data_IF_760290169662
#
_entry.id   IF_760290169662
#
_cell.length_a   1.000
_cell.length_b   1.000
_cell.length_c   1.000
_cell.angle_alpha   90.00
_cell.angle_beta   90.00
_cell.angle_gamma   90.00
#
_symmetry.space_group_name_H-M   'P 1'
#
loop_
_entity.id
_entity.type
_entity.pdbx_description
1 polymer ?
#
# COMPACT_ATOMS: atom_id res chain seq x y z
N UNK A 1 -16.16 -10.58 1.70
CA UNK A 1 -15.91 -9.37 0.44
C UNK A 1 -15.65 -9.70 -0.48
N UNK A 2 -16.12 -10.52 -0.84
CA UNK A 2 -16.14 -11.04 -1.76
C UNK A 2 -16.59 -10.62 -3.33
N UNK A 3 -17.92 -9.85 -3.25
CA UNK A 3 -19.11 -9.60 -3.81
C UNK A 3 -18.71 -8.20 -4.07
N UNK A 4 -18.60 -7.43 -2.82
CA UNK A 4 -18.00 -6.17 -2.89
C UNK A 4 -16.74 -5.82 -3.51
N UNK A 5 -15.84 -6.73 -3.12
CA UNK A 5 -14.58 -6.42 -4.14
C UNK A 5 -14.40 -6.79 -5.42
N UNK A 6 -15.51 -7.91 -5.44
CA UNK A 6 -15.34 -8.29 -6.92
C UNK A 6 -15.92 -7.35 -7.98
N UNK A 7 -16.68 -6.25 -7.16
CA UNK A 7 -17.74 -5.14 -8.38
C UNK A 7 -16.12 -4.18 -8.17
N UNK A 8 -15.37 -4.18 -7.30
CA UNK A 8 -14.77 -2.65 -6.90
C UNK A 8 -13.20 -3.15 -7.07
N UNK A 9 -13.15 -2.09 -8.62
CA UNK A 9 -11.60 -2.02 -9.11
C UNK A 9 -10.98 -1.17 -9.00
N UNK A 10 -9.56 -0.86 -8.54
CA UNK A 10 -9.12 0.02 -8.89
C UNK A 10 -7.59 -0.24 -9.38
N UNK A 11 -7.79 -1.00 -10.62
CA UNK A 11 -7.18 -1.36 -12.01
C UNK A 11 -6.19 0.36 -11.92
N UNK A 12 -5.37 0.86 -12.20
CA UNK A 12 -4.72 1.29 -12.92
C UNK A 12 -4.92 2.97 -12.29
N UNK A 13 -5.30 2.60 -11.19
CA UNK A 13 -5.35 4.14 -9.26
C UNK A 13 -4.34 3.99 -8.94
N UNK A 14 -4.26 4.98 -8.41
CA UNK A 14 -2.62 5.03 -7.48
C UNK A 14 -3.38 5.70 -6.17
N UNK A 15 -3.16 4.82 -5.05
CA UNK A 15 -3.71 4.58 -3.82
C UNK A 15 -2.52 5.51 -2.52
N UNK A 16 -3.07 6.71 -2.51
CA UNK A 16 -1.94 7.20 -1.26
C UNK A 16 -2.53 6.81 0.12
N UNK A 17 -1.50 6.82 0.77
CA UNK A 17 -1.74 6.00 1.94
C UNK A 17 -1.09 6.70 3.39
N UNK A 18 -0.87 7.15 4.12
CA UNK A 18 0.13 7.94 5.14
C UNK A 18 0.16 6.23 6.12
N UNK A 19 1.28 7.15 6.58
CA UNK A 19 1.75 5.95 7.76
C UNK A 19 1.83 4.40 7.52
N UNK A 20 2.00 4.08 6.20
CA UNK A 20 1.56 2.61 5.87
C UNK A 20 2.92 1.58 5.99
N UNK A 21 3.82 2.06 6.89
CA UNK A 21 4.82 1.33 6.86
C UNK A 21 4.83 -0.24 7.47
N UNK A 22 3.68 -0.01 8.30
CA UNK A 22 3.35 -1.17 9.26
C UNK A 22 1.80 -0.69 9.83
N UNK A 23 1.36 -2.31 10.29
CA UNK A 23 -0.15 -2.08 11.09
C UNK A 23 -1.41 -1.87 10.34
N UNK A 24 -1.90 -0.91 10.63
CA UNK A 24 -3.37 -0.60 10.13
C UNK A 24 -3.12 0.00 8.41
N UNK A 25 -2.31 0.85 8.33
CA UNK A 25 -1.97 1.79 7.54
C UNK A 25 -1.85 0.19 5.88
N UNK A 26 -0.42 -0.74 6.36
CA UNK A 26 -0.17 -1.63 5.96
C UNK A 26 -1.37 -2.25 5.17
N UNK A 27 -2.29 -2.50 6.62
CA UNK A 27 -3.34 -3.25 5.99
C UNK A 27 -3.88 -2.96 4.86
N UNK A 28 -4.31 -1.44 4.67
CA UNK A 28 -5.15 -0.78 4.10
C UNK A 28 -4.73 -0.86 3.32
N UNK A 29 -3.69 -0.43 2.65
CA UNK A 29 -2.63 0.03 1.27
C UNK A 29 -2.53 -1.91 1.20
N UNK A 30 -2.42 -2.35 1.57
CA UNK A 30 -2.40 -3.87 0.89
C UNK A 30 -4.15 -4.50 0.61
N UNK A 31 -4.79 -3.98 1.39
CA UNK A 31 -6.13 -4.16 0.60
C UNK A 31 -6.85 -3.43 -0.90
N UNK A 32 -5.83 -2.41 -1.11
CA UNK A 32 -5.81 -1.14 -2.37
C UNK A 32 -5.02 -2.12 -3.07
N UNK A 33 -4.26 -2.42 -2.79
CA UNK A 33 -3.23 -3.43 -3.98
C UNK A 33 -4.07 -4.36 -4.14
N UNK A 34 -4.69 -5.12 -3.37
CA UNK A 34 -5.21 -6.23 -3.89
C UNK A 34 -6.70 -5.82 -5.02
N UNK A 35 -7.02 -4.59 -4.90
CA UNK A 35 -7.81 -4.08 -5.90
C UNK A 35 -6.97 -3.74 -6.75
N UNK A 36 -5.86 -4.12 -6.94
CA UNK A 36 -5.19 -3.34 -8.51
C UNK A 36 -4.78 -2.19 -8.55
N UNK A 37 -4.43 -1.40 -7.55
CA UNK A 37 -3.78 -0.46 -7.00
C UNK A 37 -2.41 -0.14 -6.98
N UNK A 38 -1.79 0.59 -7.56
CA UNK A 38 -0.50 1.15 -7.10
C UNK A 38 -0.18 1.99 -5.76
N UNK A 39 0.45 1.02 -5.05
CA UNK A 39 0.81 2.16 -3.31
C UNK A 39 1.40 3.19 -3.99
N UNK A 40 1.17 4.53 -2.88
CA UNK A 40 2.39 5.41 -2.77
C UNK A 40 1.78 5.45 -1.19
N UNK A 41 2.91 5.74 -0.25
CA UNK A 41 2.57 5.68 0.87
C UNK A 41 4.36 6.67 1.61
N UNK A 42 3.52 7.42 2.81
CA UNK A 42 4.64 8.01 3.32
C UNK A 42 5.28 7.50 4.79
N UNK A 43 5.90 7.84 5.34
CA UNK A 43 6.09 7.50 6.96
C UNK A 43 6.79 9.08 7.36
N UNK A 44 7.43 8.60 8.88
CA UNK A 44 8.24 10.23 9.03
C UNK A 44 9.55 9.95 9.00
N UNK A 45 10.42 8.64 8.44
CA UNK A 45 11.85 8.61 8.96
C UNK A 45 11.88 7.34 7.59
N UNK A 46 13.14 7.75 6.85
CA UNK A 46 13.87 7.02 6.06
C UNK A 46 13.86 5.63 6.31
N UNK A 47 14.47 5.05 7.72
CA UNK A 47 14.10 3.82 7.80
C UNK A 47 12.59 3.24 7.85
N UNK A 48 11.96 3.65 8.27
CA UNK A 48 10.46 3.34 8.41
C UNK A 48 9.86 2.90 6.54
N UNK A 49 10.36 3.80 5.95
CA UNK A 49 9.75 3.94 4.02
C UNK A 49 10.65 2.88 3.94
N UNK A 50 11.85 2.60 4.21
CA UNK A 50 12.45 1.15 4.18
C UNK A 50 12.29 0.00 4.11
N UNK A 51 11.58 0.12 5.57
CA UNK A 51 10.83 -1.26 6.45
C UNK A 51 9.72 -1.19 5.15
N UNK A 52 8.82 -0.87 5.20
CA UNK A 52 7.65 -0.94 4.34
C UNK A 52 7.38 -0.93 3.05
N UNK A 53 8.57 -0.42 2.24
CA UNK A 53 9.13 -0.95 0.73
C UNK A 53 9.47 -2.33 0.89
N UNK A 54 10.27 -2.98 1.71
CA UNK A 54 10.71 -4.57 1.91
C UNK A 54 9.62 -5.03 2.06
N UNK A 55 8.49 -4.94 2.82
CA UNK A 55 7.37 -5.65 3.13
C UNK A 55 6.50 -5.99 2.09
N UNK A 56 6.38 -4.37 1.65
CA UNK A 56 5.52 -4.88 0.21
C UNK A 56 6.19 -5.11 -1.01
N UNK A 57 7.38 -5.19 -1.33
CA UNK A 57 7.82 -6.04 -2.23
C UNK A 57 7.83 -7.52 -1.73
N UNK A 58 8.36 -8.27 -0.91
CA UNK A 58 7.70 -9.31 -0.44
C UNK A 58 6.53 -9.73 -0.60
N UNK A 59 5.20 -9.06 -0.37
CA UNK A 59 3.97 -9.33 -0.73
C UNK A 59 3.28 -9.23 -2.27
N UNK A 60 4.38 -9.25 -3.09
CA UNK A 60 4.23 -8.68 -4.38
C UNK A 60 3.76 -7.59 -4.67
N UNK A 61 3.48 -6.51 -4.07
CA UNK A 61 2.58 -5.10 -3.87
C UNK A 61 3.93 -4.00 -5.03
N UNK A 62 2.86 -3.44 -5.64
CA UNK A 62 4.23 -1.89 -6.27
C UNK A 62 3.79 -1.05 -5.53
N UNK A 63 4.75 -0.83 -5.19
CA UNK A 63 4.82 0.50 -3.92
C UNK A 63 6.03 1.67 -4.00
N UNK A 64 5.67 2.92 -3.84
CA UNK A 64 6.61 3.81 -3.49
C UNK A 64 6.67 4.54 -2.52
N UNK A 65 7.98 4.70 -1.66
CA UNK A 65 7.41 5.09 -0.41
C UNK A 65 8.01 6.92 -0.25
N UNK A 66 7.96 7.50 0.63
CA UNK A 66 8.58 8.55 0.79
C UNK A 66 8.66 9.41 2.39
N UNK A 67 9.81 10.14 2.25
CA UNK A 67 9.30 10.63 3.74
C UNK A 67 9.27 11.64 3.91
N UNK A 68 8.54 12.05 4.80
CA UNK A 68 7.66 13.14 4.92
C UNK A 68 7.54 13.64 6.49
#
# INVERSE_FOLDING_TARGET
MNEFMKNFSLEGKIAFVTGASYGIGFAIASAYAAAGATIVFNDINQELVNKGLAAYKEAGITAHGYVC
#
